data_IF_609420405276
#
_entry.id   IF_609420405276
#
_cell.length_a   1.000
_cell.length_b   1.000
_cell.length_c   1.000
_cell.angle_alpha   90.00
_cell.angle_beta   90.00
_cell.angle_gamma   90.00
#
_symmetry.space_group_name_H-M   'P 1'
#
loop_
_entity.id
_entity.type
_entity.pdbx_description
1 polymer ?
#
# COMPACT_ATOMS: atom_id res chain seq x y z
N UNK A 1 -20.31 -18.30 62.91
CA UNK A 1 -19.87 -17.69 61.83
C UNK A 1 -20.24 -17.72 60.52
N UNK A 2 -20.74 -17.11 59.90
CA UNK A 2 -21.27 -16.99 58.56
C UNK A 2 -20.69 -16.49 57.34
N UNK A 3 -19.68 -17.89 56.70
CA UNK A 3 -18.50 -16.84 55.55
C UNK A 3 -19.52 -16.53 54.10
N UNK A 4 -19.31 -15.14 53.93
CA UNK A 4 -20.01 -14.45 53.31
C UNK A 4 -18.91 -14.70 51.94
N UNK A 5 -19.62 -15.39 50.50
CA UNK A 5 -18.69 -16.16 49.52
C UNK A 5 -18.74 -14.71 48.62
N UNK A 6 -17.71 -13.88 48.52
CA UNK A 6 -17.60 -12.83 47.73
C UNK A 6 -17.57 -13.43 46.01
N UNK A 7 -18.49 -13.34 45.26
CA UNK A 7 -18.53 -13.75 44.09
C UNK A 7 -17.88 -12.55 43.28
N UNK A 8 -17.07 -12.35 42.42
CA UNK A 8 -16.57 -11.46 41.73
C UNK A 8 -16.80 -11.78 40.50
N UNK A 9 -17.42 -11.39 39.66
CA UNK A 9 -18.01 -10.96 38.52
C UNK A 9 -16.75 -10.25 37.70
N UNK A 10 -16.18 -11.06 36.72
CA UNK A 10 -15.50 -10.86 35.65
C UNK A 10 -16.12 -10.06 34.85
N UNK A 11 -16.30 -8.83 34.63
CA UNK A 11 -16.77 -8.37 33.02
C UNK A 11 -15.87 -8.45 32.36
N UNK A 12 -15.37 -8.98 31.26
CA UNK A 12 -15.02 -9.18 29.84
C UNK A 12 -15.25 -7.62 28.84
N UNK A 13 -14.18 -6.44 29.71
CA UNK A 13 -14.89 -5.34 28.13
C UNK A 13 -14.37 -5.88 27.29
N UNK A 14 -14.94 -6.45 26.11
CA UNK A 14 -14.63 -6.36 24.80
C UNK A 14 -14.23 -4.99 24.51
N UNK A 15 -13.47 -4.60 24.35
CA UNK A 15 -13.15 -3.44 23.61
C UNK A 15 -13.79 -3.35 21.98
N UNK A 16 -13.80 -2.63 21.31
CA UNK A 16 -13.91 -2.19 19.95
C UNK A 16 -12.47 -2.88 19.09
N UNK A 17 -12.43 -3.28 17.83
CA UNK A 17 -11.58 -3.68 17.04
C UNK A 17 -11.02 -2.38 16.77
N UNK A 18 -9.35 -2.15 17.14
CA UNK A 18 -9.11 -0.88 16.88
C UNK A 18 -8.84 -0.46 15.27
N UNK A 19 -9.32 0.55 15.45
CA UNK A 19 -10.03 1.56 14.13
C UNK A 19 -8.45 1.75 13.26
N UNK A 20 -8.46 1.83 11.46
CA UNK A 20 -7.10 1.35 11.20
C UNK A 20 -7.37 2.80 10.98
N UNK A 21 -6.13 4.11 10.65
CA UNK A 21 -6.50 5.32 10.34
C UNK A 21 -4.57 5.30 9.56
N UNK A 22 -4.95 5.99 8.47
CA UNK A 22 -3.75 6.44 8.15
C UNK A 22 -3.10 8.00 8.97
N UNK A 23 -2.17 7.82 8.99
CA UNK A 23 -1.30 8.71 10.20
C UNK A 23 -0.12 9.36 9.48
N UNK A 24 0.30 8.65 8.17
CA UNK A 24 1.28 10.03 7.54
C UNK A 24 1.22 9.41 6.12
N UNK A 25 1.60 10.12 4.93
CA UNK A 25 1.84 9.86 3.76
C UNK A 25 3.63 9.96 3.16
N UNK A 26 3.84 9.69 2.07
CA UNK A 26 4.78 9.99 1.47
C UNK A 26 4.63 10.13 -0.41
N UNK A 27 4.95 10.46 -1.28
CA UNK A 27 5.11 10.23 -2.65
C UNK A 27 6.57 10.82 -2.96
N UNK A 28 7.36 9.93 -3.33
CA UNK A 28 8.79 10.12 -4.14
C UNK A 28 8.81 9.51 -5.88
N UNK A 29 9.89 10.00 -6.46
CA UNK A 29 9.88 10.07 -8.07
C UNK A 29 10.61 10.05 -8.27
N UNK A 30 11.37 9.65 -9.74
CA UNK A 30 12.48 10.08 -10.53
C UNK A 30 11.98 9.74 -12.02
N UNK A 31 11.77 10.44 -12.36
CA UNK A 31 11.20 10.69 -13.82
C UNK A 31 11.84 11.14 -14.99
N UNK A 32 13.22 11.73 -14.60
CA UNK A 32 14.24 12.02 -15.11
C UNK A 32 14.55 11.23 -16.52
N UNK A 33 14.83 9.65 -16.00
CA UNK A 33 15.45 9.04 -17.29
C UNK A 33 16.20 8.15 -17.26
N UNK A 34 16.91 8.84 -16.25
CA UNK A 34 18.51 8.69 -15.95
C UNK A 34 18.31 7.47 -15.00
N UNK A 35 19.24 6.64 -14.97
CA UNK A 35 19.68 5.53 -13.75
C UNK A 35 20.00 5.57 -12.43
N UNK A 36 19.45 4.93 -11.65
CA UNK A 36 19.39 5.60 -10.61
C UNK A 36 19.29 3.66 -9.72
N UNK A 37 20.21 3.65 -8.55
CA UNK A 37 20.62 2.49 -7.85
C UNK A 37 19.47 2.70 -6.93
N UNK A 38 19.25 3.42 -6.50
CA UNK A 38 17.79 4.20 -5.20
C UNK A 38 16.43 4.90 -5.41
N UNK A 39 15.68 4.65 -4.61
CA UNK A 39 14.76 6.06 -4.55
C UNK A 39 14.34 6.19 -3.22
N UNK A 40 14.91 7.95 -2.53
CA UNK A 40 14.26 8.04 -1.55
C UNK A 40 13.62 8.80 -0.92
N UNK A 41 12.47 8.59 0.08
CA UNK A 41 11.39 9.77 0.39
C UNK A 41 12.41 10.83 0.88
N UNK A 42 11.99 11.90 1.35
CA UNK A 42 11.95 13.21 2.20
C UNK A 42 11.80 12.03 3.53
N UNK A 43 12.26 12.87 4.72
CA UNK A 43 12.47 12.07 6.06
C UNK A 43 11.14 12.44 6.80
N UNK A 44 10.07 11.67 7.65
CA UNK A 44 9.03 11.79 8.43
C UNK A 44 9.15 11.25 9.67
N UNK A 45 8.08 11.29 10.43
CA UNK A 45 7.87 11.04 11.85
C UNK A 45 7.10 10.08 11.36
N UNK A 46 7.92 8.91 11.85
CA UNK A 46 7.03 7.68 11.98
C UNK A 46 6.97 6.84 13.20
N UNK A 47 5.89 6.01 13.25
CA UNK A 47 5.52 6.25 14.96
C UNK A 47 5.49 4.25 15.40
N UNK A 48 5.88 4.54 16.29
CA UNK A 48 6.48 2.77 17.08
C UNK A 48 5.05 2.11 17.23
N UNK A 49 5.45 0.71 16.59
CA UNK A 49 3.83 -0.41 16.82
C UNK A 49 2.80 -0.07 15.38
N UNK A 50 3.22 0.84 14.14
CA UNK A 50 2.16 0.94 13.02
C UNK A 50 2.53 0.37 12.07
N UNK A 51 2.20 0.24 11.32
CA UNK A 51 2.07 -0.35 9.59
C UNK A 51 3.06 0.75 8.72
N UNK A 52 3.77 0.37 8.11
CA UNK A 52 4.03 0.93 6.94
C UNK A 52 3.78 0.23 6.21
N UNK A 53 3.45 0.56 4.67
CA UNK A 53 3.27 0.31 3.16
C UNK A 53 3.88 1.39 2.41
N UNK A 54 4.68 0.26 1.21
CA UNK A 54 5.10 0.95 0.17
C UNK A 54 4.32 0.55 -0.98
N UNK A 55 3.58 1.34 -1.92
CA UNK A 55 3.73 0.91 -3.78
C UNK A 55 4.59 1.14 -4.02
N UNK A 56 5.62 0.75 -4.69
CA UNK A 56 6.54 0.96 -5.70
C UNK A 56 6.20 0.97 -6.86
N UNK A 57 6.48 1.29 -8.01
CA UNK A 57 6.26 1.02 -9.50
C UNK A 57 7.45 1.35 -10.27
N UNK A 58 8.01 0.73 -10.78
CA UNK A 58 8.92 1.24 -12.18
C UNK A 58 9.16 1.17 -13.24
N UNK A 59 9.54 1.18 -14.56
CA UNK A 59 9.22 0.90 -16.24
C UNK A 59 9.70 -0.68 -15.73
N UNK A 60 8.66 -1.12 -16.81
CA UNK A 60 9.36 -2.98 -17.64
C UNK A 60 10.53 -2.89 -18.18
N UNK A 61 10.85 -1.69 -18.94
CA UNK A 61 12.34 -2.21 -19.33
C UNK A 61 13.61 -2.09 -18.92
N UNK A 62 13.22 -1.59 -17.40
CA UNK A 62 14.14 -1.71 -16.32
C UNK A 62 14.12 -3.06 -15.49
N UNK A 63 14.47 -2.47 -14.21
CA UNK A 63 14.08 -3.70 -13.26
C UNK A 63 13.44 -3.10 -12.15
N UNK A 64 12.44 -4.61 -11.53
CA UNK A 64 11.48 -4.22 -10.87
C UNK A 64 12.39 -4.03 -9.56
N UNK A 65 11.62 -3.11 -8.50
CA UNK A 65 11.93 -3.32 -7.22
C UNK A 65 12.20 -4.33 -6.51
N UNK A 66 13.52 -4.16 -5.98
CA UNK A 66 13.57 -5.85 -5.26
C UNK A 66 13.57 -5.82 -3.93
N UNK A 67 13.81 -4.54 -3.39
CA UNK A 67 13.60 -4.75 -1.63
C UNK A 67 13.30 -3.46 -1.18
N UNK A 68 12.96 -2.72 0.24
CA UNK A 68 12.85 -1.99 0.22
C UNK A 68 13.59 -1.56 1.93
N UNK A 69 14.14 -0.51 2.11
CA UNK A 69 14.88 -0.60 3.59
C UNK A 69 14.41 0.87 3.94
N UNK A 70 14.63 1.49 5.07
CA UNK A 70 14.43 2.41 6.24
C UNK A 70 15.35 3.23 6.54
N UNK A 71 15.20 4.11 7.33
CA UNK A 71 16.11 5.12 8.38
C UNK A 71 15.75 4.09 9.64
N UNK A 72 14.66 3.49 10.18
CA UNK A 72 14.75 3.23 11.41
C UNK A 72 15.24 2.00 11.44
N UNK A 73 15.07 1.19 10.35
CA UNK A 73 15.97 0.03 10.04
C UNK A 73 14.59 -1.03 10.18
N UNK A 74 13.39 -0.92 10.08
CA UNK A 74 12.72 -1.87 9.86
C UNK A 74 12.69 -2.96 8.64
N UNK A 75 12.08 -4.13 8.70
CA UNK A 75 12.40 -5.20 7.97
C UNK A 75 10.90 -5.05 6.91
N UNK A 76 11.04 -4.80 5.60
CA UNK A 76 10.14 -5.08 4.66
C UNK A 76 9.46 -6.48 4.11
N UNK A 77 8.22 -6.53 3.87
CA UNK A 77 8.02 -7.96 3.21
C UNK A 77 7.30 -7.46 1.69
N UNK A 78 7.78 -7.95 0.51
CA UNK A 78 7.42 -7.42 -0.65
C UNK A 78 5.98 -8.90 -0.54
N UNK A 79 5.10 -8.12 -0.92
CA UNK A 79 4.47 -8.50 -1.76
C UNK A 79 4.23 -9.08 -3.22
N UNK A 80 2.82 -9.30 -3.94
CA UNK A 80 3.76 -10.18 -5.59
C UNK A 80 3.61 -8.93 -6.18
N UNK A 81 4.46 -9.20 -7.01
CA UNK A 81 5.11 -8.54 -7.74
C UNK A 81 4.06 -8.54 -9.37
N UNK A 82 3.79 -7.15 -9.79
CA UNK A 82 2.80 -7.56 -10.86
C UNK A 82 3.62 -7.05 -11.70
N UNK A 83 3.25 -7.59 -12.86
CA UNK A 83 4.76 -7.78 -14.70
C UNK A 83 3.36 -7.29 -15.15
N UNK A 84 3.04 -5.73 -15.73
CA UNK A 84 2.65 -5.62 -17.16
C UNK A 84 3.40 -4.78 -17.60
N UNK A 85 2.73 -3.55 -18.35
CA UNK A 85 3.54 -2.66 -19.12
C UNK A 85 4.42 -2.01 -17.98
N UNK A 86 4.86 -1.93 -16.92
CA UNK A 86 4.69 -1.28 -15.56
C UNK A 86 5.29 -2.56 -14.94
N UNK A 87 6.14 -2.25 -13.97
CA UNK A 87 6.26 -3.43 -12.82
C UNK A 87 5.71 -2.41 -11.58
N UNK A 88 4.73 -3.02 -10.81
CA UNK A 88 4.45 -2.61 -9.34
C UNK A 88 4.55 -3.36 -8.60
N UNK A 89 4.46 -3.25 -7.21
CA UNK A 89 4.73 -4.05 -6.16
C UNK A 89 4.12 -3.25 -4.67
N UNK A 90 3.78 -4.14 -3.68
CA UNK A 90 3.56 -3.48 -2.31
C UNK A 90 4.74 -4.16 -1.27
N UNK A 91 5.20 -3.21 -0.72
CA UNK A 91 5.98 -4.28 0.06
C UNK A 91 5.09 -3.52 1.95
N UNK A 92 5.60 -4.22 2.94
CA UNK A 92 5.15 -3.47 4.23
C UNK A 92 5.92 -4.54 5.16
N UNK A 93 5.99 -3.20 6.11
CA UNK A 93 6.95 -3.70 7.63
C UNK A 93 5.52 -3.19 8.61
N UNK A 94 5.66 -4.24 9.37
CA UNK A 94 4.96 -4.21 10.76
C UNK A 94 5.76 -3.70 11.68
N UNK A 95 4.50 -3.54 12.95
CA UNK A 95 5.57 -3.02 14.40
C UNK A 95 6.44 -2.29 13.75
N UNK A 96 6.47 -1.49 13.03
CA UNK A 96 7.42 -0.52 13.13
C UNK A 96 8.05 0.24 14.51
N UNK A 97 9.87 0.37 14.36
CA UNK A 97 10.16 0.49 15.45
C UNK A 97 10.05 2.17 15.85
N UNK A 98 9.61 3.00 14.99
CA UNK A 98 9.75 4.22 14.66
C UNK A 98 10.66 5.07 14.61
N UNK A 99 10.99 6.37 14.26
CA UNK A 99 11.82 6.97 13.76
C UNK A 99 11.48 8.81 13.99
N UNK A 100 11.64 10.01 14.41
CA UNK A 100 11.17 11.08 14.35
C UNK A 100 12.05 11.28 12.26
N UNK A 101 12.74 11.25 11.89
CA UNK A 101 13.09 10.96 10.71
C UNK A 101 12.93 9.92 9.73
N UNK A 102 11.99 8.91 9.74
CA UNK A 102 12.10 8.45 8.54
C UNK A 102 12.69 8.22 7.45
N UNK A 103 13.45 8.04 7.22
CA UNK A 103 13.27 7.99 5.21
C UNK A 103 13.47 6.76 4.19
N UNK A 104 12.25 6.02 4.15
CA UNK A 104 12.13 4.86 2.96
C UNK A 104 12.93 5.12 1.87
N UNK A 105 13.42 3.79 1.51
CA UNK A 105 14.00 3.84 -0.08
C UNK A 105 13.85 2.84 -0.48
N UNK A 106 13.39 2.58 -1.86
CA UNK A 106 13.26 1.23 -2.65
C UNK A 106 14.33 1.56 -3.13
N UNK A 107 15.10 -0.15 -3.41
CA UNK A 107 16.23 -0.79 -4.60
C UNK A 107 15.30 -1.85 -5.75
N UNK A 108 16.88 -1.41 -6.83
CA UNK A 108 16.08 -2.42 -8.02
C UNK A 108 16.69 -4.19 -7.86
N UNK A 109 15.45 -5.04 -7.56
CA UNK A 109 15.99 -6.28 -8.05
C UNK A 109 17.39 -6.40 -8.58
N UNK A 110 18.05 -7.63 -7.41
CA UNK A 110 19.45 -8.09 -7.84
C UNK A 110 19.51 -8.69 -9.00
N UNK A 111 19.08 -9.25 -9.43
CA UNK A 111 18.58 -9.72 -10.91
C UNK A 111 18.72 -9.41 -11.77
N UNK A 112 19.96 -9.38 -12.43
CA UNK A 112 20.09 -8.51 -13.44
C UNK A 112 21.25 -7.31 -13.72
N UNK A 113 20.38 -5.84 -14.49
CA UNK A 113 20.55 -4.74 -14.04
C UNK A 113 20.78 -4.23 -12.72
N UNK A 114 21.23 -3.79 -12.15
CA UNK A 114 21.52 -2.95 -10.48
C UNK A 114 20.92 -1.72 -10.53
N UNK A 115 19.85 -0.84 -11.51
CA UNK A 115 19.50 0.51 -12.02
C UNK A 115 17.65 0.19 -12.13
N UNK A 116 17.21 1.16 -11.85
CA UNK A 116 16.02 1.65 -11.97
C UNK A 116 15.81 2.43 -13.54
N UNK A 117 14.81 2.61 -14.07
CA UNK A 117 14.74 3.80 -15.17
C UNK A 117 13.21 4.05 -14.28
N UNK A 118 12.78 5.64 -14.28
CA UNK A 118 11.54 5.99 -14.22
C UNK A 118 10.88 5.50 -12.94
N UNK A 119 11.48 5.39 -11.50
CA UNK A 119 10.91 4.59 -10.05
C UNK A 119 10.47 5.76 -9.65
N UNK A 120 8.87 5.31 -9.07
CA UNK A 120 8.31 5.88 -8.02
C UNK A 120 7.71 5.20 -7.27
N UNK A 121 7.21 5.68 -5.97
CA UNK A 121 6.67 5.27 -4.71
C UNK A 121 5.86 6.13 -4.34
N UNK A 122 4.56 5.71 -3.24
CA UNK A 122 4.01 5.91 -2.72
C UNK A 122 4.53 5.10 -1.03
N UNK A 123 4.69 5.50 -0.06
CA UNK A 123 4.41 5.55 1.31
C UNK A 123 3.36 5.74 1.89
N UNK A 124 2.85 4.90 2.74
CA UNK A 124 1.51 4.81 3.79
C UNK A 124 1.64 4.89 5.08
N UNK A 125 1.80 5.41 6.24
CA UNK A 125 1.92 4.74 7.20
C UNK A 125 0.04 4.71 8.26
N UNK A 126 0.38 3.48 8.92
CA UNK A 126 -1.19 3.47 9.36
C UNK A 126 -1.39 2.86 10.34
N UNK A 127 -1.82 3.46 11.78
CA UNK A 127 -1.91 2.83 13.11
C UNK A 127 -3.27 1.44 12.79
N UNK A 128 -3.33 1.24 13.91
CA UNK A 128 -4.54 0.13 14.72
C UNK A 128 -4.48 -1.17 13.72
N UNK A 129 -3.37 -1.15 13.06
CA UNK A 129 -3.05 -2.73 12.42
C UNK A 129 -2.77 -3.89 13.19
N UNK A 130 -3.28 -5.28 12.70
CA UNK A 130 -2.52 -6.52 13.44
C UNK A 130 -0.94 -6.20 13.59
N UNK A 131 0.00 -6.31 14.44
CA UNK A 131 1.23 -6.77 14.76
C UNK A 131 1.68 -7.47 14.20
N UNK A 132 1.09 -8.80 14.31
CA UNK A 132 1.53 -10.44 14.50
C UNK A 132 1.53 -10.90 13.05
N UNK A 133 0.01 -10.96 12.37
CA UNK A 133 -0.08 -11.20 10.80
C UNK A 133 -0.83 -10.17 10.17
N UNK A 134 -0.34 -9.24 9.89
CA UNK A 134 -1.22 -7.96 9.68
C UNK A 134 -1.80 -8.09 8.30
N UNK A 135 -1.44 -8.88 6.98
CA UNK A 135 -1.36 -9.04 5.86
C UNK A 135 -2.82 -10.20 5.47
N UNK A 136 -3.62 -9.97 4.70
CA UNK A 136 -4.90 -10.98 4.66
C UNK A 136 -5.09 -11.44 3.41
N UNK A 137 -5.11 -10.20 2.41
CA UNK A 137 -5.38 -10.43 1.12
C UNK A 137 -3.90 -9.57 0.14
N UNK A 138 -3.46 -10.72 -0.74
CA UNK A 138 -2.66 -10.03 -2.00
C UNK A 138 -2.87 -10.73 -3.68
N UNK A 139 -3.47 -9.24 -3.75
CA UNK A 139 -4.23 -10.04 -5.35
C UNK A 139 -4.68 -9.16 -6.24
N UNK A 140 -4.48 -8.87 -7.60
CA UNK A 140 -4.12 -8.39 -8.60
C UNK A 140 -5.32 -8.39 -9.42
N UNK A 141 -5.46 -7.51 -10.45
CA UNK A 141 -6.55 -7.45 -11.62
C UNK A 141 -5.97 -7.91 -13.33
N UNK A 142 -6.35 -7.22 -13.82
CA UNK A 142 -5.49 -7.51 -15.52
C UNK A 142 -4.85 -6.38 -15.20
N UNK A 143 -3.65 -6.52 -16.43
CA UNK A 143 -2.31 -5.94 -16.30
C UNK A 143 -2.40 -5.69 -18.07
N UNK A 144 -1.64 -4.55 -18.54
CA UNK A 144 -0.85 -4.39 -19.90
C UNK A 144 -2.33 -3.34 -20.42
N UNK A 145 -2.22 -3.83 -22.01
CA UNK A 145 -2.99 -2.91 -22.33
C UNK A 145 -4.85 -2.34 -21.92
N UNK A 146 -5.25 -1.56 -20.83
CA UNK A 146 -6.58 -1.50 -20.80
C UNK A 146 -6.77 -0.27 -20.99
N UNK A 147 -8.30 0.05 -21.42
CA UNK A 147 -8.71 0.99 -21.95
C UNK A 147 -9.38 1.95 -20.59
N UNK A 148 -8.86 2.61 -19.93
CA UNK A 148 -9.19 3.70 -19.16
C UNK A 148 -9.86 2.93 -17.97
N UNK A 149 -10.04 1.65 -17.54
CA UNK A 149 -10.03 1.00 -15.98
C UNK A 149 -9.41 0.01 -15.85
N UNK A 150 -9.42 -0.14 -14.75
CA UNK A 150 -8.78 -1.29 -13.98
C UNK A 150 -9.75 -1.98 -13.09
N UNK A 151 -9.88 -3.25 -12.84
CA UNK A 151 -10.26 -3.81 -11.52
C UNK A 151 -9.81 -5.46 -11.32
N UNK A 152 -9.60 -5.09 -9.82
CA UNK A 152 -9.22 -6.28 -9.45
C UNK A 152 -9.83 -7.67 -9.35
N UNK A 153 -10.55 -7.86 -9.46
CA UNK A 153 -11.98 -8.91 -9.64
C UNK A 153 -12.79 -9.28 -8.10
N UNK A 154 -13.48 -9.61 -7.91
CA UNK A 154 -14.45 -9.79 -6.55
C UNK A 154 -13.32 -10.36 -5.62
N UNK A 155 -13.69 -9.58 -4.54
CA UNK A 155 -12.79 -10.34 -2.84
C UNK A 155 -13.67 -10.12 -1.89
N UNK A 156 -13.90 -10.84 -0.73
CA UNK A 156 -14.36 -10.92 0.56
C UNK A 156 -13.54 -9.46 1.46
N UNK A 157 -13.90 -8.63 2.20
CA UNK A 157 -12.90 -7.51 3.07
C UNK A 157 -13.96 -7.95 4.40
N UNK A 158 -13.13 -8.60 5.48
CA UNK A 158 -14.06 -8.41 6.56
C UNK A 158 -14.36 -7.05 7.67
N UNK A 159 -14.49 -6.86 8.32
CA UNK A 159 -15.00 -5.68 9.30
C UNK A 159 -13.76 -5.38 9.84
N UNK A 160 -13.80 -3.78 10.08
CA UNK A 160 -12.28 -3.20 9.98
C UNK A 160 -11.25 -2.83 8.70
N UNK A 161 -11.37 -4.16 7.89
CA UNK A 161 -10.03 -4.40 6.65
C UNK A 161 -10.06 -2.79 6.36
N UNK A 162 -8.54 -2.79 6.02
CA UNK A 162 -8.22 -1.48 5.04
C UNK A 162 -7.57 -2.23 4.49
N UNK A 163 -8.00 -1.93 3.09
CA UNK A 163 -8.10 -2.28 1.83
C UNK A 163 -7.49 -1.12 1.01
N UNK A 164 -5.94 -1.13 0.29
CA UNK A 164 -4.87 -0.52 -0.84
C UNK A 164 -5.17 -1.26 -2.41
N UNK A 165 -5.65 -0.35 -2.43
CA UNK A 165 -5.26 -0.28 -4.36
C UNK A 165 -4.31 0.24 -4.80
N UNK A 166 -3.13 -0.44 -5.28
CA UNK A 166 -2.29 0.62 -5.87
C UNK A 166 -1.92 0.13 -7.26
N UNK A 167 -2.06 1.23 -7.98
CA UNK A 167 -2.04 1.86 -9.60
C UNK A 167 -0.83 2.44 -9.92
N UNK A 168 -0.75 2.16 -11.32
CA UNK A 168 1.02 2.89 -12.58
C UNK A 168 -0.25 2.67 -13.80
N UNK A 169 -0.39 4.03 -14.14
CA UNK A 169 -0.72 4.04 -15.89
C UNK A 169 0.23 4.60 -16.19
N UNK A 170 0.45 4.50 -18.04
CA UNK A 170 1.24 4.96 -18.77
C UNK A 170 0.27 6.80 -18.88
N UNK A 171 0.95 7.64 -18.92
CA UNK A 171 -0.04 9.50 -19.16
C UNK A 171 -1.74 9.21 -18.80
N UNK A 172 -1.34 8.85 -17.44
CA UNK A 172 -2.37 9.16 -16.34
C UNK A 172 -3.07 10.14 -16.06
N UNK A 173 -4.08 11.35 -17.18
CA UNK A 173 -4.22 12.59 -17.22
C UNK A 173 -4.66 12.56 -15.62
N UNK A 174 -5.67 11.85 -15.09
CA UNK A 174 -6.65 11.77 -13.96
C UNK A 174 -7.05 10.71 -13.25
N UNK A 175 -7.36 9.98 -12.10
CA UNK A 175 -8.01 8.67 -11.56
C UNK A 175 -8.89 8.93 -10.77
N UNK A 176 -10.07 8.48 -11.47
CA UNK A 176 -11.13 8.01 -10.81
C UNK A 176 -11.44 7.22 -9.87
N UNK A 177 -11.61 7.09 -8.57
CA UNK A 177 -12.08 6.54 -7.54
C UNK A 177 -13.13 5.19 -7.68
N UNK A 178 -12.83 4.23 -7.82
CA UNK A 178 -14.16 3.08 -7.61
C UNK A 178 -15.12 3.55 -6.28
N UNK A 179 -16.06 2.82 -5.87
CA UNK A 179 -17.11 3.03 -5.03
C UNK A 179 -16.42 2.45 -3.72
N UNK A 180 -16.24 3.54 -2.65
CA UNK A 180 -15.45 3.53 -1.33
C UNK A 180 -14.63 3.62 -1.08
N UNK A 181 -13.69 3.19 -2.33
CA UNK A 181 -12.27 3.83 -2.38
C UNK A 181 -11.75 5.71 -2.52
N UNK A 182 -10.76 5.82 -1.90
CA UNK A 182 -10.39 7.40 -2.04
C UNK A 182 -8.82 7.06 -2.31
N UNK A 183 -8.57 8.36 -2.90
CA UNK A 183 -6.88 8.20 -3.56
C UNK A 183 -6.39 9.06 -2.33
N UNK A 184 -5.68 8.68 -1.55
CA UNK A 184 -4.60 8.81 0.01
C UNK A 184 -3.49 9.79 -0.73
N UNK A 185 -2.88 9.35 -2.02
CA UNK A 185 -1.79 9.96 -2.62
C UNK A 185 -1.83 9.31 -4.26
N UNK A 186 -0.93 10.28 -5.24
CA UNK A 186 -1.27 10.34 -6.40
C UNK A 186 -0.13 11.34 -6.83
N UNK A 187 0.62 10.76 -7.97
CA UNK A 187 1.01 11.43 -9.06
C UNK A 187 0.56 11.48 -10.27
N UNK A 188 0.28 12.09 -10.72
CA UNK A 188 -0.12 12.36 -11.94
C UNK A 188 0.56 13.35 -12.73
N UNK A 189 0.49 12.66 -14.19
CA UNK A 189 1.24 13.69 -15.16
C UNK A 189 -0.03 14.14 -16.36
N UNK A 190 0.35 15.22 -16.33
CA UNK A 190 -0.76 15.81 -17.66
C UNK A 190 0.08 15.33 -19.15
N UNK A 191 1.15 15.07 -19.46
CA UNK A 191 1.56 14.86 -20.44
C UNK A 191 2.09 13.36 -20.96
N UNK A 192 2.23 12.95 -22.29
CA UNK A 192 2.22 11.69 -22.56
C UNK A 192 3.60 10.73 -22.92
N UNK A 193 4.58 11.11 -21.81
CA UNK A 193 5.72 10.71 -21.62
C UNK A 193 6.29 10.19 -20.70
N UNK A 194 5.44 9.92 -19.88
CA UNK A 194 5.71 9.73 -18.32
C UNK A 194 4.74 8.56 -17.61
N UNK A 195 4.33 8.34 -16.50
CA UNK A 195 3.29 7.92 -16.08
C UNK A 195 3.29 8.28 -14.65
N UNK A 196 2.03 7.93 -14.44
CA UNK A 196 1.12 8.31 -13.15
C UNK A 196 1.04 6.90 -12.41
N UNK A 197 0.71 7.33 -11.00
CA UNK A 197 0.64 6.04 -10.32
C UNK A 197 0.32 6.81 -8.96
N UNK A 198 -0.65 5.87 -7.83
CA UNK A 198 -1.37 6.34 -6.85
C UNK A 198 -1.76 4.49 -5.63
N UNK A 199 -1.89 5.46 -4.48
CA UNK A 199 -2.52 4.67 -3.52
C UNK A 199 -3.75 4.91 -3.14
N UNK A 200 -4.83 3.90 -3.08
CA UNK A 200 -5.98 4.07 -2.79
C UNK A 200 -6.40 3.32 -1.94
N UNK A 201 -7.14 4.03 -0.75
CA UNK A 201 -7.46 2.98 0.27
C UNK A 201 -9.42 2.71 0.19
N UNK A 202 -9.60 1.83 1.39
CA UNK A 202 -10.95 1.98 2.05
C UNK A 202 -11.00 1.18 2.85
N UNK A 203 -11.05 1.53 4.37
CA UNK A 203 -11.34 0.68 5.42
C UNK A 203 -12.85 0.55 5.45
N UNK A 204 -12.88 -0.75 5.77
CA UNK A 204 -14.59 -1.07 5.72
C UNK A 204 -15.53 -1.02 7.08
N UNK A 205 -15.87 -0.92 7.85
CA UNK A 205 -16.52 -0.57 8.64
C UNK A 205 -17.53 -1.92 9.22
N UNK A 206 -18.07 -2.11 8.51
CA UNK A 206 -18.68 -3.43 8.09
C UNK A 206 -18.13 -4.50 7.28
N UNK A 207 -18.21 -6.07 7.56
CA UNK A 207 -17.74 -6.61 6.19
C UNK A 207 -18.74 -6.94 5.30
N UNK A 208 -18.10 -7.26 4.33
CA UNK A 208 -18.27 -6.86 2.57
C UNK A 208 -18.37 -8.22 1.56
N UNK A 209 -19.12 -8.88 1.05
CA UNK A 209 -18.61 -9.68 -0.18
C UNK A 209 -18.80 -9.04 -0.81
N UNK A 210 -18.02 -9.49 -2.19
CA UNK A 210 -18.42 -8.92 -3.39
C UNK A 210 -17.77 -7.71 -3.64
N UNK A 211 -16.36 -7.88 -3.24
CA UNK A 211 -15.54 -6.16 -3.05
C UNK A 211 -15.13 -6.23 -4.12
N UNK A 212 -14.64 -4.95 -5.22
CA UNK A 212 -14.12 -4.56 -6.44
C UNK A 212 -13.67 -3.60 -5.93
N UNK A 213 -12.18 -3.60 -5.82
CA UNK A 213 -10.89 -2.18 -6.19
C UNK A 213 -11.10 -1.61 -7.79
N UNK A 214 -11.56 -0.49 -7.67
CA UNK A 214 -11.18 -0.33 -9.29
C UNK A 214 -11.05 1.26 -9.06
N UNK A 215 -10.48 1.79 -10.79
CA UNK A 215 -10.01 3.31 -11.15
C UNK A 215 -10.12 2.84 -12.53
N UNK A 216 -11.12 4.28 -12.60
CA UNK A 216 -10.74 4.40 -14.07
C UNK A 216 -9.99 5.92 -14.31
N UNK A 217 -9.87 6.02 -15.10
CA UNK A 217 -8.58 7.58 -15.64
C UNK A 217 -8.67 7.89 -17.08
N UNK A 218 -8.75 9.14 -17.82
CA UNK A 218 -8.43 9.58 -18.97
C UNK A 218 -6.82 9.02 -19.34
N UNK A 219 -6.86 9.32 -20.45
CA UNK A 219 -5.40 9.11 -21.31
C UNK A 219 -5.02 6.99 -21.99
N UNK A 220 -4.12 7.34 -21.77
CA UNK A 220 -3.50 5.99 -22.72
C UNK A 220 -3.71 4.39 -21.83
N UNK A 221 -3.86 3.58 -22.93
CA UNK A 221 -4.30 2.26 -22.43
C UNK A 221 -3.34 1.10 -21.52
N UNK A 222 -2.33 1.76 -21.20
CA UNK A 222 -1.54 0.96 -20.49
C UNK A 222 -1.50 0.81 -18.47
N UNK A 223 -1.46 -0.15 -18.13
CA UNK A 223 -1.83 -0.26 -16.62
C UNK A 223 -1.42 -1.29 -15.57
N UNK A 224 -0.61 -1.18 -14.86
CA UNK A 224 -0.65 -2.43 -14.08
C UNK A 224 -0.31 -1.68 -12.03
N UNK A 225 -1.62 -2.69 -12.21
CA UNK A 225 -2.43 -2.36 -10.24
C UNK A 225 -2.40 -3.66 -9.59
N UNK A 226 -2.32 -3.48 -8.32
CA UNK A 226 -2.17 -4.98 -7.00
C UNK A 226 -3.41 -4.43 -6.17
N UNK A 227 -4.09 -5.37 -5.05
CA UNK A 227 -4.42 -5.35 -4.32
C UNK A 227 -3.89 -5.88 -3.27
N UNK A 228 -4.09 -5.43 -2.19
CA UNK A 228 -3.24 -5.54 -1.01
C UNK A 228 -4.52 -5.57 0.29
N UNK A 229 -4.55 -6.01 1.48
CA UNK A 229 -5.42 -6.21 2.63
C UNK A 229 -4.97 -6.19 3.59
N UNK A 230 -5.28 -5.83 5.03
CA UNK A 230 -4.56 -5.38 6.08
C UNK A 230 -5.33 -5.95 7.43
N UNK A 231 -5.65 -6.59 8.30
CA UNK A 231 -6.28 -6.60 9.37
C UNK A 231 -6.26 -5.89 10.42
N UNK A 232 -7.52 -5.17 11.17
CA UNK A 232 -7.18 -4.41 12.45
C UNK A 232 -6.95 -5.35 13.32
N UNK A 233 -6.07 -4.21 14.06
CA UNK A 233 -5.69 -5.21 15.17
C UNK A 233 -7.05 -5.57 16.33
N UNK A 234 -6.61 -6.98 16.97
CA UNK A 234 -7.54 -7.17 17.91
C UNK A 234 -7.61 -6.28 19.11
N UNK A 235 -9.08 -6.11 19.31
CA UNK A 235 -9.53 -5.80 20.51
C UNK A 235 -8.82 -7.07 21.79
N UNK A 236 -8.01 -6.38 22.59
CA UNK A 236 -7.35 -6.53 23.57
C UNK A 236 -7.79 -6.89 25.12
#
# INVERSE_FOLDING_TARGET
>A
MKTLAVVVFFVLCLDADATITLVAHKITKDLTGAEITALATPGYNSTAGNLIVVWAVSYSGAQPVGYVTDSAGDTFVGATLQKGTWYGQFFYAKSVKGDPFNVVTIHPATTGRATFIYPGMNVLEYSGVDQAAPLDLDTAGTQGALAGSWTSGSFNAPAGELVLLGIVTANGGSYTAGPGFKIEDAYLTPTSSKFSFAALEQVSPNARTGVTASVTWTGTLQATGAVVSFKPAAAH
#
